data_IF_490938633836
#
_entry.id   IF_490938633836
#
_cell.length_a   1.000
_cell.length_b   1.000
_cell.length_c   1.000
_cell.angle_alpha   90.00
_cell.angle_beta   90.00
_cell.angle_gamma   90.00
#
_symmetry.space_group_name_H-M   'P 1'
#
loop_
_entity.id
_entity.type
_entity.pdbx_description
1 polymer ?
#
# COMPACT_ATOMS: atom_id res chain seq x y z
N UNK A 1 -34.84 12.08 -22.87
CA UNK A 1 -33.33 12.63 -21.88
C UNK A 1 -32.96 11.75 -21.67
N UNK A 2 -31.22 11.20 -22.53
CA UNK A 2 -30.48 10.14 -21.97
C UNK A 2 -29.63 10.20 -20.76
N UNK A 3 -29.89 9.57 -19.96
CA UNK A 3 -29.26 9.24 -18.61
C UNK A 3 -27.83 8.86 -19.30
N UNK A 4 -27.08 9.40 -19.55
CA UNK A 4 -25.50 9.14 -19.57
C UNK A 4 -24.88 8.65 -18.33
N UNK A 5 -24.56 7.00 -17.91
CA UNK A 5 -24.12 6.52 -17.28
C UNK A 5 -22.97 6.73 -16.58
N UNK A 6 -22.39 6.90 -15.41
CA UNK A 6 -21.27 7.38 -14.68
C UNK A 6 -20.36 6.56 -14.84
N UNK A 7 -19.28 6.31 -15.35
CA UNK A 7 -18.64 5.85 -15.55
C UNK A 7 -17.19 6.43 -14.14
N UNK A 8 -17.27 6.15 -13.70
CA UNK A 8 -16.03 6.13 -12.46
C UNK A 8 -14.87 6.21 -13.04
N UNK A 9 -14.06 7.69 -12.77
CA UNK A 9 -13.00 8.39 -13.49
C UNK A 9 -11.80 7.27 -13.63
N UNK A 10 -11.42 5.83 -13.15
CA UNK A 10 -10.84 4.92 -12.95
C UNK A 10 -9.74 5.32 -14.11
N UNK A 11 -8.37 5.40 -14.02
CA UNK A 11 -7.05 5.79 -14.47
C UNK A 11 -6.78 7.00 -15.46
N UNK A 12 -7.62 7.92 -14.65
CA UNK A 12 -7.03 9.65 -15.12
C UNK A 12 -6.18 10.33 -13.77
N UNK A 13 -5.22 10.09 -14.83
CA UNK A 13 -4.22 11.34 -13.67
C UNK A 13 -4.71 12.45 -12.96
N UNK A 14 -4.43 12.69 -12.16
CA UNK A 14 -4.45 13.76 -11.51
C UNK A 14 -4.03 14.88 -10.98
N UNK A 15 -3.88 16.19 -11.11
CA UNK A 15 -3.58 17.45 -11.19
C UNK A 15 -1.98 16.56 -10.53
N UNK A 16 -0.76 17.97 -10.13
CA UNK A 16 0.07 17.65 -9.13
C UNK A 16 -0.03 18.39 -7.77
N UNK A 17 -1.06 19.27 -8.16
CA UNK A 17 -1.41 19.87 -6.78
C UNK A 17 -2.70 19.44 -5.73
N UNK A 18 -3.32 18.75 -6.84
CA UNK A 18 -4.28 17.78 -6.61
C UNK A 18 -3.71 16.39 -5.52
N UNK A 19 -2.91 16.15 -6.34
CA UNK A 19 -1.97 14.58 -5.61
C UNK A 19 -0.96 15.14 -4.13
N UNK A 20 -0.63 17.03 -4.20
CA UNK A 20 -0.01 17.22 -3.05
C UNK A 20 -1.16 17.05 -2.24
N UNK A 21 -2.27 17.93 -2.69
CA UNK A 21 -3.26 18.52 -1.33
C UNK A 21 -3.77 16.97 -0.40
N UNK A 22 -3.67 15.81 -1.69
CA UNK A 22 -4.15 14.60 -0.71
C UNK A 22 -3.08 13.75 -0.10
N UNK A 23 -1.92 13.86 -0.75
CA UNK A 23 -0.47 13.25 0.41
C UNK A 23 -0.71 14.23 1.43
N UNK A 24 -0.58 15.67 1.65
CA UNK A 24 -0.49 16.43 2.72
C UNK A 24 -1.43 16.11 3.83
N UNK A 25 -2.74 15.73 3.33
CA UNK A 25 -4.23 15.72 4.27
C UNK A 25 -3.98 14.35 4.71
N UNK A 26 -2.84 12.95 3.99
CA UNK A 26 -3.09 11.64 4.48
C UNK A 26 -1.62 11.96 5.52
N UNK A 27 -0.58 12.69 5.77
CA UNK A 27 1.14 12.54 6.21
C UNK A 27 0.76 12.81 7.52
N UNK A 28 1.35 12.13 8.36
CA UNK A 28 1.52 12.19 9.64
C UNK A 28 -0.17 11.56 10.48
N UNK A 29 -0.89 11.07 9.53
CA UNK A 29 -2.31 10.02 10.44
C UNK A 29 -1.52 9.32 10.45
N UNK A 30 -1.96 8.99 12.05
CA UNK A 30 -1.61 7.20 12.24
C UNK A 30 -2.82 6.06 12.49
N UNK A 31 -3.03 4.59 12.67
CA UNK A 31 -3.85 3.86 12.55
C UNK A 31 -4.11 3.81 13.79
N UNK A 32 -5.50 3.25 14.62
CA UNK A 32 -5.72 3.26 15.92
C UNK A 32 -5.10 1.99 16.31
N UNK A 33 -4.97 1.72 18.12
CA UNK A 33 -4.35 0.15 18.16
C UNK A 33 -4.98 -0.97 17.67
N UNK A 34 -6.50 -0.54 17.92
CA UNK A 34 -6.98 -1.59 17.19
C UNK A 34 -6.81 -2.47 15.61
N UNK A 35 -6.19 -1.21 14.82
CA UNK A 35 -6.29 -1.24 13.17
C UNK A 35 -4.82 -2.14 12.99
N UNK A 36 -4.12 -1.86 13.61
CA UNK A 36 -2.66 -1.86 13.73
C UNK A 36 -2.60 -3.50 13.89
N UNK A 37 -3.37 -3.89 15.21
CA UNK A 37 -3.49 -5.47 15.67
C UNK A 37 -4.33 -6.49 14.29
N UNK A 38 -5.18 -5.60 14.02
CA UNK A 38 -5.85 -6.68 12.51
C UNK A 38 -5.28 -6.63 11.70
N UNK A 39 -4.15 -5.83 11.10
CA UNK A 39 -3.41 -5.69 9.98
C UNK A 39 -2.18 -6.88 10.27
N UNK A 40 -1.54 -6.56 11.51
CA UNK A 40 -0.84 -7.51 12.10
C UNK A 40 -1.42 -9.17 11.94
N UNK A 41 -2.30 -8.96 12.44
CA UNK A 41 -3.10 -10.66 12.64
C UNK A 41 -2.78 -10.72 10.94
N UNK A 42 -3.54 -10.22 10.24
CA UNK A 42 -3.65 -10.85 8.39
C UNK A 42 -2.66 -10.87 7.99
N UNK A 43 -1.41 -10.63 8.31
CA UNK A 43 -0.03 -10.92 7.59
C UNK A 43 0.53 -11.83 8.50
N UNK A 44 0.18 -12.57 9.50
CA UNK A 44 1.33 -13.08 10.16
C UNK A 44 1.20 -14.97 10.22
N UNK A 45 2.20 -15.31 10.40
CA UNK A 45 2.56 -16.86 9.72
C UNK A 45 2.58 -17.02 8.59
N UNK A 46 1.40 -18.15 8.12
CA UNK A 46 1.36 -18.51 6.99
C UNK A 46 0.59 -17.61 6.20
N UNK A 47 0.12 -16.55 6.61
CA UNK A 47 -0.92 -15.84 5.43
C UNK A 47 0.46 -14.46 5.06
N UNK A 48 1.44 -14.38 5.73
CA UNK A 48 2.45 -13.53 5.30
C UNK A 48 2.98 -13.83 3.57
N UNK A 49 2.88 -13.06 2.90
CA UNK A 49 3.07 -13.03 1.14
C UNK A 49 4.19 -14.08 0.63
N UNK A 50 5.25 -13.54 1.86
CA UNK A 50 6.65 -14.16 1.61
C UNK A 50 7.03 -15.82 2.83
N UNK A 51 5.91 -16.07 3.32
CA UNK A 51 5.89 -17.14 4.27
C UNK A 51 6.41 -18.51 3.34
N UNK A 52 7.53 -18.85 3.34
CA UNK A 52 8.30 -20.26 2.98
C UNK A 52 9.05 -19.81 1.63
N UNK A 53 9.02 -18.68 1.37
CA UNK A 53 10.09 -17.99 0.08
C UNK A 53 11.44 -17.35 1.04
N UNK A 54 12.25 -18.04 0.00
CA UNK A 54 13.35 -17.56 0.49
C UNK A 54 14.51 -17.07 -0.14
N UNK A 55 15.52 -16.09 0.10
CA UNK A 55 15.86 -14.89 -0.96
C UNK A 55 17.12 -15.62 -1.39
N UNK A 56 17.37 -15.14 -2.45
CA UNK A 56 18.51 -15.52 -3.20
C UNK A 56 19.88 -14.98 -2.32
N UNK A 57 20.92 -15.95 -3.16
CA UNK A 57 22.24 -15.67 -2.66
C UNK A 57 22.77 -14.57 -3.04
N UNK A 58 22.44 -14.09 -3.95
CA UNK A 58 22.97 -12.41 -4.28
C UNK A 58 22.34 -12.01 -3.61
N UNK A 59 21.15 -11.90 -3.49
CA UNK A 59 20.28 -10.84 -3.04
C UNK A 59 20.45 -10.63 -1.01
N UNK A 60 21.02 -12.11 -0.94
CA UNK A 60 21.56 -11.46 0.89
C UNK A 60 22.90 -11.55 0.69
N UNK A 61 24.20 -11.44 -0.24
CA UNK A 61 25.02 -11.17 -0.45
C UNK A 61 24.71 -9.39 -0.21
N UNK A 62 24.05 -8.58 -1.15
CA UNK A 62 24.00 -7.46 -1.41
C UNK A 62 23.25 -6.88 -0.03
N UNK A 63 22.58 -7.40 0.80
CA UNK A 63 21.55 -7.28 1.87
C UNK A 63 22.93 -7.42 3.18
N UNK A 64 23.84 -8.09 3.48
CA UNK A 64 24.84 -7.66 4.46
C UNK A 64 26.25 -7.28 3.57
N UNK A 65 26.07 -6.52 2.65
CA UNK A 65 27.40 -5.54 2.07
C UNK A 65 26.79 -4.31 2.65
N UNK A 66 25.38 -3.66 3.62
CA UNK A 66 24.93 -2.35 3.53
C UNK A 66 25.85 -2.33 4.73
#
# INVERSE_FOLDING_TARGET
MSLASVHGNKGRKKSEEHRRKMSESHKGRKHTEETKMKMSDAKKGKNHPNYGKHHSEETKRKMSEV
#
